data_IF_763668414496
#
_entry.id   IF_763668414496
#
_cell.length_a   1.000
_cell.length_b   1.000
_cell.length_c   1.000
_cell.angle_alpha   90.00
_cell.angle_beta   90.00
_cell.angle_gamma   90.00
#
_symmetry.space_group_name_H-M   'P 1'
#
loop_
_entity.id
_entity.type
_entity.pdbx_description
1 polymer ?
#
# COMPACT_ATOMS: atom_id res chain seq x y z
N UNK A 1 -20.13 -16.74 38.58
CA UNK A 1 -19.24 -17.11 37.78
C UNK A 1 -18.78 -15.78 37.12
N UNK A 2 -17.43 -15.84 37.38
CA UNK A 2 -16.73 -15.10 37.19
C UNK A 2 -16.03 -14.85 35.66
N UNK A 3 -16.41 -14.11 34.84
CA UNK A 3 -15.44 -13.91 33.38
C UNK A 3 -14.54 -13.21 33.72
N UNK A 4 -13.37 -13.34 34.34
CA UNK A 4 -12.47 -12.97 34.68
C UNK A 4 -11.43 -14.21 34.29
N UNK A 5 -10.32 -13.56 33.63
CA UNK A 5 -9.08 -14.92 33.45
C UNK A 5 -9.24 -15.40 31.70
N UNK A 6 -9.55 -15.07 30.82
CA UNK A 6 -8.93 -15.10 29.63
C UNK A 6 -7.97 -14.62 28.51
N UNK A 7 -7.98 -13.30 29.05
CA UNK A 7 -6.73 -12.25 28.22
C UNK A 7 -5.15 -12.72 28.80
N UNK A 8 -4.79 -13.94 29.39
CA UNK A 8 -3.52 -13.96 29.93
C UNK A 8 -2.98 -15.20 29.88
N UNK A 9 -3.34 -15.40 28.32
CA UNK A 9 -2.69 -16.85 27.60
C UNK A 9 -2.39 -16.60 26.17
N UNK A 10 -1.82 -15.55 26.17
CA UNK A 10 -0.92 -15.90 24.52
C UNK A 10 0.86 -15.69 25.54
N UNK A 11 1.96 -16.32 25.52
CA UNK A 11 3.09 -16.71 26.21
C UNK A 11 4.07 -15.32 25.51
N UNK A 12 4.54 -15.14 26.64
CA UNK A 12 4.96 -13.59 26.27
C UNK A 12 6.19 -13.77 24.73
N UNK A 13 6.59 -15.16 24.69
CA UNK A 13 7.32 -15.58 23.13
C UNK A 13 6.53 -15.58 22.06
N UNK A 14 5.41 -15.86 22.18
CA UNK A 14 4.32 -15.55 21.15
C UNK A 14 4.36 -14.29 20.81
N UNK A 15 3.97 -13.51 21.58
CA UNK A 15 3.90 -12.05 21.50
C UNK A 15 4.79 -11.06 21.27
N UNK A 16 5.95 -11.46 20.78
CA UNK A 16 7.05 -10.98 20.24
C UNK A 16 7.55 -11.09 19.07
N UNK A 17 7.20 -12.53 18.60
CA UNK A 17 6.85 -13.27 17.26
C UNK A 17 5.88 -12.13 16.19
N UNK A 18 4.31 -12.16 16.97
CA UNK A 18 3.64 -11.73 15.98
C UNK A 18 3.55 -10.14 15.91
N UNK A 19 4.40 -9.14 17.53
CA UNK A 19 4.57 -8.15 17.21
C UNK A 19 5.76 -8.06 16.01
N UNK A 20 6.97 -8.70 16.04
CA UNK A 20 8.03 -8.91 15.03
C UNK A 20 7.16 -8.74 13.63
N UNK A 21 6.80 -9.53 13.28
CA UNK A 21 6.08 -10.27 12.04
C UNK A 21 5.06 -8.70 11.34
N UNK A 22 4.19 -8.18 12.37
CA UNK A 22 3.16 -7.65 12.31
C UNK A 22 3.97 -5.59 11.46
N UNK A 23 4.81 -5.50 13.18
CA UNK A 23 5.24 -3.97 13.54
C UNK A 23 6.39 -3.91 12.71
N UNK A 24 7.19 -5.04 12.11
CA UNK A 24 8.46 -4.95 10.96
C UNK A 24 7.98 -4.85 9.02
N UNK A 25 6.48 -4.44 9.17
CA UNK A 25 6.22 -4.92 7.79
C UNK A 25 6.19 -6.02 7.32
N UNK A 26 7.05 -7.18 7.89
CA UNK A 26 7.04 -8.48 7.22
C UNK A 26 5.67 -9.40 6.35
N UNK A 27 4.77 -9.44 7.15
CA UNK A 27 3.31 -9.51 6.88
C UNK A 27 2.72 -8.76 5.49
N UNK A 28 2.75 -7.67 5.64
CA UNK A 28 2.42 -6.93 4.90
C UNK A 28 3.27 -6.90 3.64
N UNK A 29 4.69 -7.40 3.91
CA UNK A 29 5.31 -7.22 1.99
C UNK A 29 5.02 -8.70 1.47
N UNK A 30 4.50 -9.73 2.46
CA UNK A 30 4.15 -10.61 1.82
C UNK A 30 2.76 -10.62 1.10
N UNK A 31 2.39 -10.10 1.67
CA UNK A 31 1.03 -9.58 0.40
C UNK A 31 0.97 -9.20 -0.86
N UNK A 32 2.42 -8.07 -0.49
CA UNK A 32 2.65 -7.89 -2.11
C UNK A 32 3.03 -8.63 -3.05
N UNK A 33 3.57 -9.86 -2.43
CA UNK A 33 3.63 -11.27 -3.15
C UNK A 33 2.70 -11.88 -3.90
N UNK A 34 1.56 -11.75 -2.80
CA UNK A 34 -0.05 -12.28 -3.33
C UNK A 34 -0.71 -11.49 -4.32
N UNK A 35 -0.28 -10.22 -4.40
CA UNK A 35 -0.88 -9.35 -5.12
C UNK A 35 -0.34 -9.80 -6.41
N UNK A 36 1.64 -9.92 -6.63
CA UNK A 36 1.52 -9.97 -7.67
C UNK A 36 0.96 -11.62 -8.08
N UNK A 37 1.19 -12.42 -7.61
CA UNK A 37 0.47 -13.79 -7.99
C UNK A 37 -0.80 -13.66 -8.66
N UNK A 38 -1.79 -12.71 -7.74
CA UNK A 38 -2.86 -12.13 -8.40
C UNK A 38 -2.98 -11.38 -9.91
N UNK A 39 -2.40 -10.56 -9.89
CA UNK A 39 -2.28 -10.06 -11.24
C UNK A 39 -1.43 -10.82 -12.41
N UNK A 40 -0.30 -11.45 -11.94
CA UNK A 40 0.05 -12.56 -13.26
C UNK A 40 -0.82 -13.42 -13.66
N UNK A 41 -1.69 -14.06 -12.79
CA UNK A 41 -2.99 -15.08 -12.76
C UNK A 41 -4.15 -14.21 -14.02
N UNK A 42 -4.74 -13.18 -13.36
CA UNK A 42 -5.72 -12.32 -14.13
C UNK A 42 -5.33 -11.83 -15.47
N UNK A 43 -3.85 -11.24 -15.14
CA UNK A 43 -2.86 -11.18 -17.10
C UNK A 43 -2.57 -12.18 -17.87
N UNK A 44 -3.14 -13.67 -17.18
CA UNK A 44 -2.83 -14.71 -18.13
C UNK A 44 -1.55 -14.79 -18.08
N UNK A 45 -0.52 -14.34 -17.43
CA UNK A 45 1.00 -14.75 -17.23
C UNK A 45 1.57 -15.58 -16.15
N UNK A 46 2.88 -16.35 -16.52
CA UNK A 46 3.28 -17.17 -15.53
C UNK A 46 3.53 -16.47 -14.04
N UNK A 47 3.32 -17.36 -13.27
CA UNK A 47 3.90 -16.54 -11.70
C UNK A 47 5.33 -16.15 -11.67
N UNK A 48 5.73 -14.24 -11.77
CA UNK A 48 6.98 -13.90 -11.50
C UNK A 48 7.61 -13.84 -10.23
N UNK A 49 8.32 -14.97 -9.95
CA UNK A 49 8.79 -14.50 -8.87
C UNK A 49 9.80 -13.74 -8.65
N UNK A 50 10.54 -13.03 -9.15
CA UNK A 50 11.43 -11.55 -9.22
C UNK A 50 10.68 -10.36 -9.07
N UNK A 51 9.57 -10.44 -10.01
CA UNK A 51 8.54 -9.19 -9.80
C UNK A 51 7.84 -9.04 -7.93
N UNK A 52 7.48 -10.74 -7.85
CA UNK A 52 6.72 -10.91 -6.12
C UNK A 52 8.39 -10.45 -5.12
N UNK A 53 8.89 -10.90 -5.57
CA UNK A 53 10.15 -10.25 -4.53
C UNK A 53 11.25 -9.15 -4.84
N UNK A 54 10.55 -8.66 -5.57
CA UNK A 54 11.00 -7.02 -5.50
C UNK A 54 9.70 -6.43 -5.24
N UNK A 55 8.25 -6.81 -5.11
CA UNK A 55 7.24 -5.77 -4.62
C UNK A 55 7.40 -5.52 -3.34
N UNK A 56 7.96 -7.44 -2.77
CA UNK A 56 8.19 -7.69 -1.42
C UNK A 56 9.13 -6.92 -0.19
N UNK A 57 9.82 -6.78 -1.24
CA UNK A 57 11.26 -5.94 -0.91
C UNK A 57 10.92 -4.33 -0.37
N UNK A 58 10.41 -3.67 -1.59
CA UNK A 58 9.31 -2.36 -1.73
C UNK A 58 8.52 -2.10 -1.04
N UNK A 59 7.53 -3.01 -0.76
CA UNK A 59 6.38 -2.91 0.46
C UNK A 59 6.86 -2.62 1.77
N UNK A 60 8.52 -3.29 2.39
CA UNK A 60 9.31 -4.01 3.06
C UNK A 60 9.23 -2.26 3.34
N UNK A 61 10.32 -2.04 2.47
CA UNK A 61 11.13 -0.69 2.67
C UNK A 61 10.69 0.51 2.72
N UNK A 62 9.38 0.58 1.93
CA UNK A 62 8.77 1.79 2.34
C UNK A 62 7.76 2.41 3.54
N UNK A 63 7.28 1.25 3.93
CA UNK A 63 6.75 1.32 4.95
C UNK A 63 7.35 1.49 6.32
N UNK A 64 8.36 0.88 6.31
CA UNK A 64 9.88 1.12 7.11
C UNK A 64 10.25 2.35 7.31
N UNK A 65 9.90 2.88 5.70
CA UNK A 65 10.49 4.62 6.14
C UNK A 65 9.37 5.36 5.98
N UNK A 66 8.20 5.01 6.34
CA UNK A 66 7.45 5.66 6.15
C UNK A 66 7.09 5.62 8.15
N UNK A 67 7.33 4.82 8.52
CA UNK A 67 6.89 4.64 10.04
C UNK A 67 8.29 5.62 10.88
N UNK A 68 9.40 5.81 10.09
CA UNK A 68 10.00 6.86 10.70
C UNK A 68 9.57 8.39 10.22
N UNK A 69 8.47 8.44 9.42
CA UNK A 69 8.30 10.18 9.32
C UNK A 69 7.11 10.27 9.96
N UNK A 70 6.26 9.08 10.30
CA UNK A 70 4.85 9.14 10.78
C UNK A 70 5.28 9.33 12.23
N UNK A 71 6.27 9.48 12.52
CA UNK A 71 5.85 8.95 14.48
C UNK A 71 5.30 10.01 15.35
N UNK A 72 4.55 11.00 14.60
CA UNK A 72 4.43 11.84 15.43
C UNK A 72 2.38 11.33 15.12
N UNK A 73 1.94 10.79 14.33
CA UNK A 73 0.64 9.98 14.11
C UNK A 73 0.79 8.58 14.96
N UNK A 74 1.90 7.76 14.65
CA UNK A 74 1.66 6.53 15.25
C UNK A 74 1.71 6.44 16.63
N UNK A 75 2.77 7.77 17.99
CA UNK A 75 2.48 7.89 19.12
C UNK A 75 0.86 8.15 19.29
N UNK A 76 0.09 8.76 18.58
CA UNK A 76 -1.93 8.88 18.71
C UNK A 76 -2.24 7.68 18.64
N UNK A 77 -1.97 7.57 16.82
CA UNK A 77 -3.15 6.50 16.56
C UNK A 77 -2.62 4.69 17.40
N UNK A 78 -1.59 4.72 17.39
CA UNK A 78 -0.33 3.01 17.58
C UNK A 78 0.42 2.80 18.35
N UNK A 79 0.22 3.57 19.86
CA UNK A 79 1.23 3.33 20.82
C UNK A 79 2.05 1.85 20.59
N UNK A 80 1.55 0.70 20.55
CA UNK A 80 2.21 -0.82 20.83
C UNK A 80 3.21 -0.66 19.55
N UNK A 81 2.62 0.14 18.14
CA UNK A 81 3.67 -0.16 17.26
C UNK A 81 4.63 0.89 17.24
N UNK A 82 4.27 1.81 17.55
CA UNK A 82 5.77 3.00 17.82
C UNK A 82 6.18 2.76 18.94
N UNK A 83 5.93 1.99 20.17
CA UNK A 83 6.91 1.61 21.07
C UNK A 83 7.86 0.29 20.52
N UNK A 84 7.03 -0.37 19.30
CA UNK A 84 8.37 -1.37 18.97
C UNK A 84 9.04 -0.71 17.89
N UNK A 85 8.71 -0.19 16.67
CA UNK A 85 9.24 0.81 15.44
C UNK A 85 10.73 1.36 16.09
N UNK A 86 9.91 2.28 17.38
CA UNK A 86 10.74 3.19 18.14
C UNK A 86 12.25 2.05 18.80
N UNK A 87 12.15 1.42 19.69
CA UNK A 87 12.95 0.35 20.22
C UNK A 87 14.22 -0.22 18.96
N UNK A 88 13.04 -0.78 17.83
CA UNK A 88 14.28 -1.42 16.25
C UNK A 88 14.82 -0.11 15.80
N UNK A 89 14.34 1.25 15.74
CA UNK A 89 14.07 1.96 14.91
C UNK A 89 15.64 1.48 13.48
N UNK A 90 17.44 1.59 14.15
CA UNK A 90 18.04 1.75 13.50
C UNK A 90 18.35 0.81 12.57
N UNK A 91 17.77 -0.63 12.61
CA UNK A 91 17.49 -1.53 12.11
C UNK A 91 17.09 -1.51 11.17
N UNK A 92 15.44 -1.69 11.82
CA UNK A 92 14.26 -1.29 10.47
C UNK A 92 14.57 -0.08 9.52
N UNK A 93 14.92 0.71 9.65
CA UNK A 93 15.69 2.15 8.53
C UNK A 93 17.12 1.18 7.87
N UNK A 94 17.77 0.59 8.24
CA UNK A 94 19.02 0.28 7.41
C UNK A 94 18.42 -1.02 6.94
N UNK A 95 17.63 -1.61 7.30
CA UNK A 95 16.69 -2.70 6.27
C UNK A 95 16.28 -2.43 5.38
N UNK A 96 15.14 -1.12 5.58
CA UNK A 96 14.73 -0.80 4.73
C UNK A 96 15.26 -0.15 3.72
N UNK A 97 16.30 0.73 3.77
CA UNK A 97 17.19 1.06 2.60
C UNK A 97 18.08 -0.10 2.04
N UNK A 98 18.69 -1.05 2.48
CA UNK A 98 18.70 -2.18 1.84
C UNK A 98 18.16 -2.89 0.67
N UNK A 99 17.25 -3.02 1.48
CA UNK A 99 15.67 -3.54 0.71
C UNK A 99 15.43 -3.01 -0.30
N UNK A 100 15.64 -1.99 -0.55
CA UNK A 100 14.98 -0.76 -1.40
C UNK A 100 16.30 -0.72 -2.26
N UNK A 101 17.11 -0.85 -2.36
CA UNK A 101 18.81 -0.83 -3.19
C UNK A 101 18.54 -2.10 -3.71
N UNK A 102 18.59 -3.63 -3.30
CA UNK A 102 18.18 -4.91 -3.29
C UNK A 102 17.21 -4.87 -4.99
N UNK A 103 15.72 -4.20 -4.13
CA UNK A 103 14.89 -4.08 -5.39
C UNK A 103 15.47 -3.33 -6.42
N UNK A 104 16.06 -2.51 -6.58
CA UNK A 104 16.55 -1.58 -7.58
C UNK A 104 17.43 -2.19 -8.09
N UNK A 105 17.99 -2.91 -8.11
CA UNK A 105 19.55 -3.67 -8.38
C UNK A 105 19.25 -4.49 -8.92
N UNK A 106 17.97 -5.41 -8.65
CA UNK A 106 16.79 -6.26 -9.46
C UNK A 106 16.34 -6.29 -10.41
N UNK A 107 15.84 -5.19 -10.01
CA UNK A 107 15.10 -4.47 -11.20
C UNK A 107 15.66 -4.03 -12.37
N UNK A 108 16.81 -3.56 -12.16
CA UNK A 108 17.38 -3.16 -13.44
C UNK A 108 18.18 -4.43 -14.06
N UNK A 109 18.51 -5.44 -13.23
CA UNK A 109 18.80 -6.50 -14.70
C UNK A 109 17.46 -6.91 -15.45
N UNK A 110 16.03 -7.03 -15.16
CA UNK A 110 15.08 -6.71 -15.65
C UNK A 110 15.02 -6.16 -17.13
N UNK A 111 15.31 -4.72 -16.91
CA UNK A 111 15.03 -3.81 -18.26
C UNK A 111 15.08 -2.51 -17.35
N UNK A 112 15.05 -1.11 -18.30
CA UNK A 112 14.73 0.06 -17.46
C UNK A 112 13.34 0.19 -17.34
N UNK A 113 12.40 -0.38 -18.16
CA UNK A 113 10.59 -0.27 -17.83
C UNK A 113 11.19 -0.83 -16.19
N UNK A 114 11.31 -2.22 -16.10
CA UNK A 114 11.12 -2.51 -14.56
C UNK A 114 11.43 -1.54 -13.32
N UNK A 115 13.07 -0.85 -13.54
CA UNK A 115 13.80 0.16 -13.00
C UNK A 115 12.50 1.11 -12.90
N UNK A 116 12.26 1.49 -13.89
CA UNK A 116 11.32 2.92 -13.69
C UNK A 116 9.94 2.68 -12.58
N UNK A 117 8.98 1.43 -12.79
CA UNK A 117 8.17 0.84 -12.32
C UNK A 117 8.27 0.79 -10.70
N UNK A 118 9.67 0.00 -10.49
CA UNK A 118 10.12 -0.01 -9.64
C UNK A 118 10.29 1.14 -8.55
N UNK A 119 10.89 2.04 -8.99
CA UNK A 119 11.26 3.41 -8.56
C UNK A 119 10.26 4.47 -8.30
N UNK A 120 8.93 4.12 -9.10
CA UNK A 120 7.70 4.84 -8.93
C UNK A 120 7.25 4.96 -7.45
N UNK A 121 7.11 3.82 -6.88
CA UNK A 121 6.61 4.42 -5.10
C UNK A 121 7.29 5.26 -4.36
N UNK A 122 8.52 5.05 -4.24
CA UNK A 122 9.68 5.94 -3.43
C UNK A 122 9.64 7.41 -4.10
N UNK A 123 9.53 7.58 -5.59
CA UNK A 123 9.27 8.42 -5.85
C UNK A 123 8.35 9.61 -5.59
N UNK A 124 7.01 8.75 -5.93
CA UNK A 124 5.96 9.09 -5.23
C UNK A 124 5.42 9.48 -3.30
N UNK A 125 6.50 8.83 -2.73
CA UNK A 125 6.65 9.47 -1.24
C UNK A 125 6.90 10.56 -1.34
N UNK A 126 8.55 10.33 -2.09
CA UNK A 126 9.34 12.05 -1.96
C UNK A 126 8.24 12.91 -2.55
N UNK A 127 7.64 13.01 -3.46
CA UNK A 127 6.84 13.64 -4.72
C UNK A 127 5.64 14.50 -3.53
N UNK A 128 5.55 13.52 -2.64
CA UNK A 128 4.35 13.61 -1.82
C UNK A 128 4.41 14.68 -0.72
N UNK A 129 5.64 14.73 -0.20
CA UNK A 129 6.28 14.84 1.22
C UNK A 129 6.76 16.67 0.84
N UNK A 130 7.53 16.70 -0.51
CA UNK A 130 8.14 18.01 -1.40
C UNK A 130 7.15 19.09 -1.23
N UNK A 131 7.85 20.56 -0.63
CA UNK A 131 7.05 21.74 -1.58
C UNK A 131 7.42 21.79 -2.75
N UNK A 132 5.97 21.36 -3.50
CA UNK A 132 5.98 21.29 -5.05
C UNK A 132 5.27 23.14 -5.70
N UNK A 133 4.20 23.31 -4.52
CA UNK A 133 3.55 24.05 -5.75
C UNK A 133 3.82 25.75 -5.11
N UNK A 134 3.51 26.88 -5.27
CA UNK A 134 4.02 28.59 -5.31
C UNK A 134 2.95 28.54 -4.00
N UNK A 135 3.69 29.38 -3.19
CA UNK A 135 3.45 30.20 -1.76
C UNK A 135 1.70 30.80 -1.74
N UNK A 136 1.24 30.98 -3.11
CA UNK A 136 0.10 31.21 -3.53
C UNK A 136 -0.78 30.57 -3.64
N UNK A 137 -0.81 29.24 -3.53
CA UNK A 137 -1.67 27.92 -4.29
C UNK A 137 -2.42 27.36 -2.83
N UNK A 138 -2.59 28.10 -1.97
CA UNK A 138 -3.34 27.57 -0.52
C UNK A 138 -2.72 26.25 0.11
N UNK A 139 -1.93 25.37 -0.91
CA UNK A 139 -0.62 24.19 -0.55
C UNK A 139 0.21 24.26 -1.01
N UNK A 140 1.87 24.32 -0.31
CA UNK A 140 2.67 23.87 -1.11
C UNK A 140 3.27 22.44 -1.61
N UNK A 141 2.20 21.55 -0.29
CA UNK A 141 2.87 19.93 -0.43
C UNK A 141 1.63 19.33 -0.99
N UNK A 142 1.89 17.74 -1.88
CA UNK A 142 0.62 17.45 -2.23
C UNK A 142 -0.21 16.81 -0.95
N UNK A 143 0.86 16.05 -0.22
CA UNK A 143 0.32 16.01 0.95
C UNK A 143 -0.54 16.44 1.81
N UNK A 144 -1.03 17.85 1.23
CA UNK A 144 -1.89 18.85 1.97
C UNK A 144 -3.07 18.70 1.14
N UNK A 145 -3.37 18.54 0.13
CA UNK A 145 -4.44 18.36 -0.43
C UNK A 145 -5.09 17.30 -0.41
N UNK A 146 -5.97 17.71 0.13
CA UNK A 146 -7.46 16.07 0.39
C UNK A 146 -7.30 14.81 -0.70
N UNK A 147 -7.12 13.97 0.18
CA UNK A 147 -7.58 12.78 -0.82
C UNK A 147 -6.28 12.11 -1.09
N UNK A 148 -4.90 13.08 -1.57
CA UNK A 148 -4.07 12.93 -2.21
C UNK A 148 -3.28 11.83 -1.54
N UNK A 149 -3.48 11.19 -0.18
CA UNK A 149 -2.93 10.30 0.52
C UNK A 149 -3.17 8.57 -0.08
N UNK A 150 -4.57 8.97 -0.01
CA UNK A 150 -5.08 7.66 -0.47
C UNK A 150 -5.13 7.35 -1.78
N UNK A 151 -5.05 8.17 -2.70
CA UNK A 151 -4.43 8.24 -3.99
C UNK A 151 -3.09 7.68 -4.26
N UNK A 152 -2.19 8.40 -4.11
CA UNK A 152 -0.57 8.21 -3.59
C UNK A 152 -0.53 6.88 -3.26
N UNK A 153 -1.24 6.40 -2.10
CA UNK A 153 -0.50 4.80 -1.34
C UNK A 153 -1.26 4.02 -2.65
N UNK A 154 -2.44 4.25 -3.16
CA UNK A 154 -3.60 3.47 -4.31
C UNK A 154 -2.56 3.00 -5.71
N UNK A 155 -1.85 4.27 -6.24
CA UNK A 155 -0.95 4.16 -7.60
C UNK A 155 0.49 3.89 -7.42
N UNK A 156 0.87 3.68 -5.87
CA UNK A 156 2.35 3.22 -6.01
C UNK A 156 2.01 1.54 -5.03
N UNK A 157 1.30 0.99 -5.05
CA UNK A 157 0.96 -0.29 -4.98
C UNK A 157 0.24 -0.53 -6.33
N UNK A 158 -0.02 0.14 -7.21
CA UNK A 158 -0.92 -0.84 -8.28
C UNK A 158 0.00 -0.54 -9.23
N UNK A 159 0.67 0.19 -9.41
CA UNK A 159 1.83 0.58 -10.38
C UNK A 159 2.83 -0.68 -10.67
N UNK A 160 3.52 -1.20 -9.51
CA UNK A 160 4.24 -2.56 -9.72
C UNK A 160 3.74 -3.56 -9.64
N UNK A 161 2.37 -3.65 -8.79
CA UNK A 161 1.70 -4.94 -8.74
C UNK A 161 1.31 -5.27 -10.39
N UNK A 162 0.95 -4.55 -11.17
CA UNK A 162 0.25 -4.75 -12.16
C UNK A 162 1.54 -4.74 -13.60
N UNK A 163 2.52 -3.57 -13.41
CA UNK A 163 3.37 -3.56 -14.30
C UNK A 163 4.93 -4.50 -14.34
N UNK A 164 4.95 -4.39 -13.67
CA UNK A 164 6.07 -5.24 -13.08
C UNK A 164 6.69 -6.94 -13.65
N UNK A 165 5.17 -7.76 -13.73
CA UNK A 165 5.04 -9.14 -14.92
C UNK A 165 4.81 -8.47 -16.16
N UNK A 166 4.37 -7.80 -16.24
CA UNK A 166 4.38 -7.24 -18.03
C UNK A 166 5.87 -7.02 -18.53
N UNK A 167 6.37 -5.84 -17.75
CA UNK A 167 7.38 -5.53 -18.24
C UNK A 167 8.52 -6.57 -18.30
N UNK A 168 8.54 -7.82 -17.27
CA UNK A 168 9.49 -8.57 -16.99
C UNK A 168 9.09 -9.61 -18.84
N UNK A 169 7.89 -9.89 -18.63
CA UNK A 169 7.44 -10.51 -19.90
C UNK A 169 7.22 -10.15 -21.44
N UNK A 170 7.91 -9.13 -21.04
CA UNK A 170 8.37 -7.86 -22.81
C UNK A 170 7.04 -7.64 -23.49
N UNK A 171 6.19 -7.52 -22.76
CA UNK A 171 4.64 -7.66 -23.03
C UNK A 171 4.14 -5.63 -23.19
N UNK A 172 3.64 -5.59 -24.59
CA UNK A 172 2.85 -4.26 -24.02
C UNK A 172 1.82 -4.16 -23.09
N UNK A 173 1.61 -3.32 -22.86
CA UNK A 173 0.17 -2.62 -21.40
C UNK A 173 -0.65 -2.40 -22.46
N UNK A 174 -1.72 -3.74 -22.37
CA UNK A 174 -2.60 -3.89 -23.23
C UNK A 174 -3.93 -3.73 -22.20
N UNK A 175 -5.31 -3.90 -22.95
CA UNK A 175 -6.37 -3.93 -22.42
C UNK A 175 -6.59 -4.18 -20.48
N UNK A 176 -6.08 -5.68 -21.05
CA UNK A 176 -6.06 -6.38 -19.82
C UNK A 176 -5.37 -5.55 -18.47
N UNK A 177 -4.33 -4.97 -19.08
CA UNK A 177 -3.65 -4.68 -17.99
C UNK A 177 -3.98 -3.21 -17.46
N UNK A 178 -5.02 -2.84 -18.22
CA UNK A 178 -5.62 -1.62 -17.86
C UNK A 178 -7.13 -1.84 -16.62
N UNK A 179 -7.30 -2.82 -17.27
CA UNK A 179 -8.34 -3.91 -16.39
C UNK A 179 -7.80 -3.85 -15.39
N UNK A 180 -7.17 -4.81 -15.37
CA UNK A 180 -6.60 -5.45 -14.10
C UNK A 180 -5.61 -3.91 -13.11
N UNK A 181 -5.37 -3.02 -13.68
CA UNK A 181 -4.43 -1.85 -13.18
C UNK A 181 -6.34 -1.36 -12.28
N UNK A 182 -7.14 -1.07 -12.88
CA UNK A 182 -8.07 -0.41 -12.46
C UNK A 182 -8.73 -1.07 -11.08
N UNK A 183 -8.75 -2.49 -11.61
CA UNK A 183 -9.26 -3.27 -10.54
C UNK A 183 -8.16 -3.08 -8.43
N UNK A 184 -6.96 -3.07 -9.32
CA UNK A 184 -6.12 -3.49 -8.24
C UNK A 184 -6.05 -1.60 -7.66
N UNK A 185 -6.36 -1.12 -8.35
CA UNK A 185 -6.12 0.55 -7.59
C UNK A 185 -7.39 1.00 -7.15
N UNK A 186 -8.61 0.57 -7.32
CA UNK A 186 -9.52 0.45 -6.38
C UNK A 186 -9.61 0.04 -5.16
N UNK A 187 -8.92 -1.83 -5.62
CA UNK A 187 -9.35 -2.11 -4.12
C UNK A 187 -8.24 -1.74 -3.14
N UNK A 188 -7.05 -1.15 -3.35
CA UNK A 188 -6.11 -0.36 -2.16
C UNK A 188 -6.78 0.77 -2.25
N UNK A 189 -7.30 1.65 -3.23
CA UNK A 189 -8.05 3.16 -2.80
C UNK A 189 -8.67 2.58 -1.24
N UNK A 190 -9.70 1.77 -1.54
CA UNK A 190 -10.69 1.70 -0.74
C UNK A 190 -10.18 0.70 0.34
N UNK A 191 -9.21 0.40 0.92
CA UNK A 191 -8.52 -0.13 1.73
C UNK A 191 -7.62 1.26 2.63
N UNK A 192 -6.95 1.83 1.77
CA UNK A 192 -6.41 2.52 2.13
C UNK A 192 -7.44 3.64 2.96
N UNK A 193 -8.73 4.76 2.87
CA UNK A 193 -9.49 5.06 2.98
C UNK A 193 -10.59 4.01 4.37
N UNK A 194 -10.36 2.72 4.48
CA UNK A 194 -11.08 1.91 5.71
C UNK A 194 -9.94 1.93 6.67
N UNK A 195 -8.65 2.28 6.47
CA UNK A 195 -7.37 2.73 7.38
C UNK A 195 -8.21 3.91 7.75
N UNK A 196 -7.92 5.25 7.16
CA UNK A 196 -8.07 6.43 7.72
C UNK A 196 -9.72 6.31 7.85
N UNK A 197 -10.41 5.47 8.03
CA UNK A 197 -11.66 5.35 9.07
C UNK A 197 -11.37 4.79 10.54
N UNK A 198 -10.61 4.75 10.97
CA UNK A 198 -9.90 4.46 11.87
C UNK A 198 -8.90 5.26 12.42
N UNK A 199 -8.73 5.88 12.14
CA UNK A 199 -7.57 6.77 12.68
C UNK A 199 -8.29 8.29 12.27
N UNK A 200 -9.44 8.61 11.90
CA UNK A 200 -10.43 9.48 11.85
C UNK A 200 -10.08 10.94 12.93
N UNK A 201 -10.11 10.40 14.75
CA UNK A 201 -9.89 10.79 15.42
C UNK A 201 -8.86 11.91 15.59
N UNK A 202 -7.71 10.58 15.54
CA UNK A 202 -6.19 11.50 15.15
C UNK A 202 -5.88 12.41 14.15
N UNK A 203 -6.44 12.13 13.18
CA UNK A 203 -6.24 12.57 11.97
C UNK A 203 -6.98 14.23 12.01
N UNK A 204 -8.26 13.99 12.64
CA UNK A 204 -8.64 14.98 12.78
C UNK A 204 -7.90 15.96 14.15
N UNK A 205 -7.38 15.91 14.64
CA UNK A 205 -6.64 16.44 16.21
C UNK A 205 -5.26 16.80 15.62
N UNK A 206 -4.76 16.23 14.51
CA UNK A 206 -3.90 16.36 13.82
C UNK A 206 -3.79 17.28 12.46
N UNK A 207 -5.05 17.52 12.17
CA UNK A 207 -5.48 19.14 11.15
C UNK A 207 -5.31 17.40 9.80
N UNK A 208 -5.30 16.58 9.78
CA UNK A 208 -4.98 15.62 8.21
C UNK A 208 -6.65 15.96 7.69
N UNK A 209 -6.63 16.08 6.80
CA UNK A 209 -7.79 15.80 5.43
C UNK A 209 -7.86 14.80 4.72
N UNK A 210 -8.17 13.34 5.51
CA UNK A 210 -8.85 12.52 4.82
C UNK A 210 -10.24 12.46 4.27
N UNK A 211 -10.74 11.84 3.25
CA UNK A 211 -12.05 11.24 2.98
C UNK A 211 -13.05 11.24 4.14
N UNK A 212 -12.75 10.77 5.39
CA UNK A 212 -13.57 10.06 6.44
C UNK A 212 -13.31 11.60 7.58
N UNK A 213 -12.08 12.31 7.65
CA UNK A 213 -12.56 13.60 8.41
C UNK A 213 -13.18 14.27 7.74
N UNK A 214 -13.74 14.86 6.31
CA UNK A 214 -14.43 15.56 5.25
C UNK A 214 -15.72 15.09 5.46
N UNK A 215 -15.79 13.70 4.84
CA UNK A 215 -17.04 13.56 4.25
C UNK A 215 -17.69 12.48 6.18
N UNK A 216 -17.39 12.66 6.93
CA UNK A 216 -17.31 11.28 8.05
C UNK A 216 -17.73 10.37 7.62
N UNK A 217 -17.70 9.68 8.86
CA UNK A 217 -17.70 8.17 9.19
C UNK A 217 -18.61 7.45 7.93
N UNK A 218 -19.90 7.81 8.03
CA UNK A 218 -21.01 7.24 7.82
C UNK A 218 -21.36 7.54 5.86
N UNK A 219 -20.87 8.60 5.74
CA UNK A 219 -20.82 8.84 4.43
C UNK A 219 -19.53 7.95 3.50
N UNK A 220 -18.15 8.34 4.39
CA UNK A 220 -17.32 7.35 3.79
C UNK A 220 -17.95 5.68 3.56
N UNK A 221 -18.19 4.90 4.42
CA UNK A 221 -19.04 4.07 4.36
C UNK A 221 -19.67 4.13 3.07
N UNK A 222 -20.86 4.43 2.79
CA UNK A 222 -21.85 4.39 1.81
C UNK A 222 -20.68 4.85 0.52
N UNK A 223 -20.20 5.60 0.50
CA UNK A 223 -19.06 5.88 -0.88
C UNK A 223 -18.23 4.49 -1.03
N UNK A 224 -17.15 3.64 -0.18
CA UNK A 224 -17.20 2.77 -0.09
C UNK A 224 -18.10 1.72 -0.65
N UNK A 225 -19.32 0.97 -0.08
CA UNK A 225 -19.63 0.39 -0.35
C UNK A 225 -20.44 0.35 -2.03
N UNK A 226 -20.19 1.74 -2.20
CA UNK A 226 -20.90 2.37 -3.82
C UNK A 226 -19.56 1.64 -4.87
N UNK A 227 -18.63 2.40 -4.44
CA UNK A 227 -17.02 1.83 -5.35
C UNK A 227 -16.65 0.59 -5.55
N UNK A 228 -16.82 -0.66 -4.51
CA UNK A 228 -17.07 -1.34 -4.18
C UNK A 228 -18.09 -2.67 -5.39
N UNK A 229 -19.37 -1.91 -4.95
CA UNK A 229 -20.57 -2.69 -6.08
C UNK A 229 -20.28 -2.43 -7.30
N UNK A 230 -19.77 -1.01 -7.50
CA UNK A 230 -19.73 -0.18 -9.47
C UNK A 230 -18.16 -1.18 -9.76
N UNK A 231 -16.98 -1.44 -9.27
CA UNK A 231 -15.75 -2.09 -9.45
C UNK A 231 -16.16 -3.52 -9.66
N UNK A 232 -16.84 -4.12 -8.74
CA UNK A 232 -16.93 -5.61 -8.73
C UNK A 232 -18.36 -6.11 -10.19
N UNK A 233 -19.15 -5.10 -10.25
CA UNK A 233 -20.08 -5.14 -11.81
C UNK A 233 -19.60 -5.02 -12.59
N UNK A 234 -18.64 -4.36 -12.89
CA UNK A 234 -17.91 -3.40 -14.12
C UNK A 234 -17.03 -5.33 -14.57
N UNK A 235 -16.40 -5.13 -12.96
CA UNK A 235 -15.67 -6.51 -13.47
C UNK A 235 -16.46 -7.37 -13.76
N UNK A 236 -17.46 -8.04 -13.62
CA UNK A 236 -18.47 -9.07 -13.97
C UNK A 236 -18.93 -8.85 -15.02
N UNK A 237 -19.22 -8.04 -15.98
CA UNK A 237 -19.69 -8.03 -17.41
C UNK A 237 -18.73 -8.05 -18.08
N UNK A 238 -17.12 -7.17 -17.58
CA UNK A 238 -16.53 -7.47 -19.17
C UNK A 238 -15.48 -9.12 -18.71
N UNK A 239 -15.77 -9.41 -17.59
CA UNK A 239 -15.26 -10.62 -17.66
C UNK A 239 -16.08 -11.69 -18.05
N UNK A 240 -17.55 -11.83 -18.15
CA UNK A 240 -18.52 -12.35 -18.93
C UNK A 240 -18.67 -12.25 -20.30
N UNK A 241 -17.78 -10.86 -20.39
CA UNK A 241 -17.62 -10.46 -22.28
C UNK A 241 -16.38 -11.24 -22.75
N UNK A 242 -15.62 -11.63 -22.45
CA UNK A 242 -14.25 -11.99 -22.64
C UNK A 242 -14.64 -13.35 -22.86
N UNK A 243 -15.31 -13.52 -21.91
CA UNK A 243 -15.37 -15.99 -21.67
C UNK A 243 -16.77 -16.33 -23.21
N UNK A 244 -16.76 -15.20 -23.80
CA UNK A 244 -18.15 -15.68 -25.15
C UNK A 244 -17.44 -15.27 -26.42
N UNK A 245 -16.02 -14.54 -26.24
CA UNK A 245 -15.39 -14.47 -27.41
C UNK A 245 -13.99 -15.56 -28.13
N UNK A 246 -13.94 -16.73 -27.23
CA UNK A 246 -13.06 -17.37 -27.50
C UNK A 246 -14.05 -18.81 -28.02
#
# INVERSE_FOLDING_TARGET
FGFANNAKLIQPTRQIVVQLFVYSSLCLSITGAAMVYISCFLQGLPFDLVAAAILMLIVFAVYNLNRKTDEDEDVINHTERYAFTKKYESILFRSAIGAYIIAICHSALQGVDSLLVTAAPLVAGIVYSVPLFPAGFGFRRLKEIPIMKSLTVAFSWTIPTVLLPVCHAGLPVDAATGIVGIFFFFQVFINTVVFDLRDVEGDAASGVRTIPTILGTRKTLFLLTGLNLTVGTVLVFTGGACRVSV
#
